data_IF_981347012075
#
_entry.id   IF_981347012075
#
_cell.length_a   1.000
_cell.length_b   1.000
_cell.length_c   1.000
_cell.angle_alpha   90.00
_cell.angle_beta   90.00
_cell.angle_gamma   90.00
#
_symmetry.space_group_name_H-M   'P 1'
#
loop_
_entity.id
_entity.type
_entity.pdbx_description
1 polymer ?
#
# COMPACT_ATOMS: atom_id res chain seq x y z
N UNK A 1 -16.35 -17.58 -28.49
CA UNK A 1 -14.67 -17.73 -27.80
C UNK A 1 -14.41 -16.51 -28.79
N UNK A 2 -14.45 -15.68 -28.14
CA UNK A 2 -14.27 -14.10 -28.43
C UNK A 2 -12.66 -13.46 -28.73
N UNK A 3 -11.96 -13.18 -29.97
CA UNK A 3 -10.66 -12.85 -29.98
C UNK A 3 -10.61 -11.67 -29.45
N UNK A 4 -11.70 -11.18 -29.13
CA UNK A 4 -11.68 -9.40 -28.74
C UNK A 4 -11.45 -9.81 -26.70
N UNK A 5 -11.99 -10.66 -26.66
CA UNK A 5 -12.09 -10.71 -24.93
C UNK A 5 -10.54 -11.82 -24.44
N UNK A 6 -10.24 -12.24 -25.68
CA UNK A 6 -8.25 -12.63 -25.48
C UNK A 6 -7.82 -11.47 -25.47
N UNK A 7 -7.98 -10.55 -26.16
CA UNK A 7 -6.64 -9.52 -26.46
C UNK A 7 -6.80 -8.33 -25.59
N UNK A 8 -7.79 -8.34 -24.64
CA UNK A 8 -8.44 -7.40 -23.23
C UNK A 8 -7.45 -7.97 -22.48
N UNK A 9 -7.93 -9.34 -22.46
CA UNK A 9 -7.37 -10.23 -20.73
C UNK A 9 -5.34 -10.39 -21.05
N UNK A 10 -5.17 -10.44 -22.16
CA UNK A 10 -3.61 -10.32 -22.17
C UNK A 10 -3.54 -9.20 -21.94
N UNK A 11 -3.27 -8.06 -22.42
CA UNK A 11 -3.52 -6.30 -22.29
C UNK A 11 -3.99 -6.43 -20.89
N UNK A 12 -4.92 -6.72 -20.25
CA UNK A 12 -4.68 -6.28 -18.94
C UNK A 12 -3.72 -7.68 -17.78
N UNK A 13 -3.60 -8.94 -18.09
CA UNK A 13 -2.50 -9.57 -17.49
C UNK A 13 -1.17 -8.76 -17.79
N UNK A 14 -0.56 -8.01 -18.62
CA UNK A 14 0.27 -7.42 -18.82
C UNK A 14 0.90 -6.21 -18.43
N UNK A 15 -0.42 -5.70 -18.20
CA UNK A 15 -0.67 -4.42 -17.23
C UNK A 15 -0.59 -4.30 -15.85
N UNK A 16 -1.53 -5.30 -15.59
CA UNK A 16 -1.19 -5.86 -14.23
C UNK A 16 0.23 -6.45 -13.20
N UNK A 17 0.67 -6.98 -14.35
CA UNK A 17 2.16 -6.97 -13.91
C UNK A 17 3.23 -6.02 -13.71
N UNK A 18 3.09 -5.06 -14.68
CA UNK A 18 3.84 -3.74 -14.81
C UNK A 18 3.43 -3.31 -13.47
N UNK A 19 2.22 -2.78 -13.08
CA UNK A 19 1.38 -2.09 -12.08
C UNK A 19 2.35 -2.57 -10.59
N UNK A 20 2.06 -4.52 -10.49
CA UNK A 20 2.81 -4.42 -9.51
C UNK A 20 4.53 -4.47 -9.84
N UNK A 21 4.98 -4.60 -10.56
CA UNK A 21 6.23 -4.57 -9.93
C UNK A 21 7.21 -2.84 -10.02
N UNK A 22 6.06 -1.89 -10.33
CA UNK A 22 6.03 -0.38 -10.12
C UNK A 22 5.60 0.05 -8.64
N UNK A 23 4.86 -0.79 -8.22
CA UNK A 23 4.64 -1.11 -6.33
C UNK A 23 5.39 -1.39 -5.96
N UNK A 24 6.21 -2.36 -6.53
CA UNK A 24 7.58 -3.15 -5.59
C UNK A 24 8.49 -2.07 -5.52
N UNK A 25 9.00 -1.49 -6.19
CA UNK A 25 9.77 -0.26 -6.27
C UNK A 25 9.61 0.20 -5.13
N UNK A 26 8.42 1.01 -5.12
CA UNK A 26 8.08 2.19 -4.85
C UNK A 26 8.25 1.50 -3.13
N UNK A 27 7.94 0.38 -2.64
CA UNK A 27 7.89 0.07 -1.20
C UNK A 27 9.27 0.26 -1.40
N UNK A 28 10.26 -0.46 -2.08
CA UNK A 28 11.66 -0.64 -1.59
C UNK A 28 12.07 0.54 -1.62
N UNK A 29 11.64 1.50 -2.22
CA UNK A 29 12.33 3.46 -2.04
C UNK A 29 11.54 3.53 -0.23
N UNK A 30 10.36 2.54 -0.21
CA UNK A 30 9.91 3.51 1.51
C UNK A 30 11.26 3.00 2.66
N UNK A 31 11.43 1.62 2.49
CA UNK A 31 12.52 0.97 3.25
C UNK A 31 13.85 1.79 3.40
N UNK A 32 13.79 2.51 1.87
CA UNK A 32 15.57 3.02 1.91
C UNK A 32 15.40 4.18 2.35
N UNK A 33 14.30 4.87 2.35
CA UNK A 33 14.00 6.48 3.01
C UNK A 33 13.90 6.31 4.32
N UNK A 34 13.17 5.63 4.87
CA UNK A 34 12.91 5.24 6.29
C UNK A 34 14.34 4.52 7.13
N UNK A 35 14.81 4.04 6.17
CA UNK A 35 16.47 3.62 6.85
C UNK A 35 17.24 4.64 7.03
N UNK A 36 16.99 5.36 5.61
CA UNK A 36 18.23 6.03 5.41
C UNK A 36 18.05 7.29 6.57
N UNK A 37 17.13 7.70 6.92
CA UNK A 37 16.57 8.94 7.58
C UNK A 37 15.58 8.58 8.83
N UNK A 38 15.95 7.23 9.22
CA UNK A 38 15.63 6.89 10.67
C UNK A 38 16.17 7.66 11.81
N UNK A 39 16.92 8.48 11.77
CA UNK A 39 16.70 9.54 12.86
C UNK A 39 16.88 11.05 12.73
N UNK A 40 16.66 11.04 11.60
CA UNK A 40 16.22 12.84 11.00
C UNK A 40 14.96 13.20 11.02
N UNK A 41 14.06 12.60 12.62
CA UNK A 41 12.75 13.02 12.94
C UNK A 41 12.78 12.90 14.12
N UNK A 42 13.44 13.82 14.88
CA UNK A 42 13.27 13.37 16.42
C UNK A 42 11.97 13.66 16.84
N UNK A 43 11.26 14.91 16.24
CA UNK A 43 9.89 15.01 16.51
C UNK A 43 8.74 13.69 16.38
N UNK A 44 9.07 12.80 15.64
CA UNK A 44 7.92 11.39 15.12
C UNK A 44 9.39 10.32 14.61
N UNK A 45 9.97 9.72 15.84
CA UNK A 45 10.55 8.52 15.36
C UNK A 45 9.84 7.20 14.97
N UNK A 46 8.84 7.84 15.15
CA UNK A 46 7.62 6.38 14.30
C UNK A 46 7.64 6.40 12.69
N UNK A 47 7.53 8.01 12.15
CA UNK A 47 7.74 7.79 10.83
C UNK A 47 8.45 6.89 9.99
N UNK A 48 9.82 7.22 10.16
CA UNK A 48 11.35 6.26 9.18
C UNK A 48 10.21 4.70 9.99
N UNK A 49 10.20 4.68 11.42
CA UNK A 49 9.97 2.83 11.59
C UNK A 49 8.25 2.60 10.59
N UNK A 50 7.49 3.37 10.47
CA UNK A 50 6.50 3.08 9.77
C UNK A 50 6.76 2.64 7.77
N UNK A 51 7.61 3.61 8.12
CA UNK A 51 7.85 3.08 6.05
C UNK A 51 8.30 1.76 6.33
N UNK A 52 9.20 0.96 7.00
CA UNK A 52 10.34 -0.17 7.06
C UNK A 52 9.66 -0.74 7.10
N UNK A 53 8.73 -0.89 8.15
CA UNK A 53 7.76 -2.19 8.58
C UNK A 53 6.46 -2.24 7.46
N UNK A 54 5.89 -0.88 7.10
CA UNK A 54 4.67 -0.93 5.86
C UNK A 54 5.99 -1.26 4.67
N UNK A 55 6.38 -1.13 4.32
CA UNK A 55 7.44 -2.09 3.22
C UNK A 55 7.59 -3.16 2.80
N UNK A 56 7.99 -3.64 4.38
CA UNK A 56 8.79 -4.93 4.22
C UNK A 56 6.89 -5.74 4.50
N UNK A 57 5.92 -5.59 5.22
CA UNK A 57 5.01 -6.27 4.91
C UNK A 57 3.91 -6.46 3.57
N UNK A 58 4.49 -5.21 2.71
CA UNK A 58 3.52 -5.27 1.30
C UNK A 58 4.58 -5.86 0.68
N UNK A 59 6.25 -6.19 0.68
CA UNK A 59 6.92 -6.90 -0.48
C UNK A 59 6.20 -8.16 -0.06
N UNK A 60 6.20 -9.08 1.23
CA UNK A 60 5.85 -10.34 1.37
C UNK A 60 4.37 -10.82 0.86
N UNK A 61 3.27 -9.57 0.97
CA UNK A 61 2.45 -9.84 0.15
C UNK A 61 2.20 -10.19 -1.33
N UNK A 62 3.05 -9.50 -2.03
CA UNK A 62 3.75 -9.22 -3.27
C UNK A 62 4.38 -10.83 -3.75
N UNK A 63 5.53 -11.33 -2.74
CA UNK A 63 6.21 -12.49 -2.71
C UNK A 63 5.05 -13.34 -2.62
N UNK A 64 3.80 -13.79 -1.92
CA UNK A 64 2.80 -14.33 -1.36
C UNK A 64 2.04 -14.93 -2.88
N UNK A 65 1.58 -13.97 -3.28
CA UNK A 65 1.06 -13.66 -4.36
C UNK A 65 1.27 -14.17 -5.89
N UNK A 66 3.22 -13.90 -5.80
CA UNK A 66 3.65 -14.47 -7.06
C UNK A 66 4.24 -15.75 -6.49
N UNK A 67 4.26 -16.52 -5.29
CA UNK A 67 4.71 -17.96 -4.99
C UNK A 67 3.65 -18.65 -5.36
N UNK A 68 2.04 -18.53 -6.04
CA UNK A 68 1.64 -19.12 -6.37
C UNK A 68 0.49 -20.02 -5.34
N UNK A 69 0.73 -19.68 -4.71
CA UNK A 69 -0.09 -19.75 -3.18
C UNK A 69 -1.58 -19.75 -3.37
N UNK A 70 -2.03 -19.14 -4.77
CA UNK A 70 -3.92 -18.92 -4.86
C UNK A 70 -3.71 -20.49 -6.01
N UNK A 71 -3.10 -21.20 -6.04
CA UNK A 71 -3.10 -22.34 -7.28
C UNK A 71 -3.07 -23.48 -6.11
N UNK A 72 -2.55 -24.12 -5.00
CA UNK A 72 -2.55 -24.21 -4.03
C UNK A 72 -4.15 -24.53 -3.75
N UNK A 73 -4.37 -25.99 -4.68
CA UNK A 73 -5.58 -26.73 -4.50
C UNK A 73 -6.53 -26.87 -2.95
N UNK A 74 -7.54 -27.25 -2.99
CA UNK A 74 -7.95 -27.88 -1.61
C UNK A 74 -7.19 -28.83 -0.92
N UNK A 75 -7.07 -28.02 0.58
CA UNK A 75 -5.94 -29.04 1.04
C UNK A 75 -5.41 -27.75 2.19
N UNK A 76 -4.59 -28.25 3.33
CA UNK A 76 -4.46 -27.60 4.58
C UNK A 76 -3.18 -26.08 3.83
N UNK A 77 -2.73 -26.64 3.35
CA UNK A 77 -1.39 -25.26 2.81
C UNK A 77 -2.24 -24.23 2.21
N UNK A 78 -3.38 -24.29 0.82
CA UNK A 78 -3.84 -23.38 0.47
C UNK A 78 -5.00 -22.70 1.75
N UNK A 79 -5.16 -23.63 2.68
CA UNK A 79 -6.01 -22.56 3.86
C UNK A 79 -5.09 -21.77 4.36
N UNK A 80 -4.28 -22.44 5.06
CA UNK A 80 -2.70 -21.51 5.57
C UNK A 80 -2.39 -20.27 4.46
N UNK A 81 -2.13 -20.56 3.26
CA UNK A 81 -1.95 -19.08 2.32
C UNK A 81 -3.02 -18.27 2.56
N UNK A 82 -4.26 -18.58 2.51
CA UNK A 82 -5.20 -17.40 2.53
C UNK A 82 -5.63 -17.10 3.70
N UNK A 83 -4.84 -17.49 4.99
CA UNK A 83 -5.59 -17.13 6.17
C UNK A 83 -4.04 -16.30 6.16
N UNK A 84 -3.17 -16.65 5.98
CA UNK A 84 -1.82 -15.49 6.07
C UNK A 84 -1.63 -14.45 5.85
N UNK A 85 -2.41 -14.10 4.25
CA UNK A 85 -2.98 -13.39 3.28
C UNK A 85 -3.81 -12.09 4.45
N UNK A 86 -4.72 -13.08 4.72
CA UNK A 86 -5.87 -11.80 5.49
C UNK A 86 -5.11 -11.37 6.69
N UNK A 87 -4.45 -11.82 7.74
CA UNK A 87 -3.68 -11.68 8.35
C UNK A 87 -3.09 -10.45 8.29
N UNK A 88 -2.03 -10.73 6.64
CA UNK A 88 -1.03 -9.55 6.30
C UNK A 88 -1.68 -8.69 6.21
N UNK A 89 -3.05 -8.54 5.39
CA UNK A 89 -4.07 -7.62 4.76
C UNK A 89 -4.45 -6.59 6.40
N UNK A 90 -4.75 -7.79 7.52
CA UNK A 90 -5.35 -7.10 8.66
C UNK A 90 -4.22 -6.19 9.13
N UNK A 91 -3.26 -6.64 9.61
CA UNK A 91 -2.12 -6.12 9.62
C UNK A 91 -1.82 -4.54 9.16
N UNK A 92 -1.73 -5.06 7.93
CA UNK A 92 -1.29 -3.62 6.92
C UNK A 92 -2.54 -2.44 6.82
N UNK A 93 -3.71 -3.05 6.94
CA UNK A 93 -4.83 -1.64 7.39
C UNK A 93 -4.92 -0.97 8.73
N UNK A 94 -4.33 -2.23 9.84
CA UNK A 94 -4.21 -1.22 11.38
C UNK A 94 -2.77 -0.67 11.29
N UNK A 95 -2.15 -0.71 10.81
CA UNK A 95 -0.61 -0.02 10.32
C UNK A 95 -0.51 1.06 9.59
N UNK A 96 -1.19 1.20 8.54
CA UNK A 96 -1.68 2.14 8.01
C UNK A 96 -2.75 3.61 8.46
N UNK A 97 -4.03 2.85 9.29
CA UNK A 97 -4.33 3.55 10.82
C UNK A 97 -3.40 4.42 11.11
N UNK A 98 -2.09 3.72 11.92
CA UNK A 98 -1.82 3.79 12.50
C UNK A 98 -0.63 4.78 12.14
N UNK A 99 -0.09 4.79 11.36
CA UNK A 99 0.89 5.40 9.90
C UNK A 99 0.05 7.28 10.01
N UNK A 100 -1.14 7.47 9.71
CA UNK A 100 -1.94 8.38 9.47
C UNK A 100 -1.67 9.23 11.04
N UNK A 101 -1.88 8.39 11.95
CA UNK A 101 -1.59 9.27 13.21
C UNK A 101 -0.53 9.65 13.18
N UNK A 102 0.72 9.50 13.20
CA UNK A 102 2.00 9.42 13.02
C UNK A 102 2.13 10.84 12.47
N UNK A 103 1.37 10.82 10.96
CA UNK A 103 2.09 11.92 10.12
C UNK A 103 1.25 13.05 9.94
N UNK A 104 -0.27 12.58 10.65
CA UNK A 104 -1.09 14.08 10.75
C UNK A 104 -1.05 14.61 12.17
N UNK A 105 -0.60 14.24 13.10
CA UNK A 105 -0.48 14.90 14.62
C UNK A 105 0.54 15.31 14.67
N UNK A 106 1.78 15.63 13.49
CA UNK A 106 2.68 16.42 13.40
C UNK A 106 2.70 17.75 12.10
N UNK A 107 1.57 17.66 11.67
CA UNK A 107 1.24 18.35 10.30
C UNK A 107 0.94 19.99 11.11
N UNK A 108 1.48 20.76 10.22
CA UNK A 108 2.72 20.61 9.56
C UNK A 108 4.28 20.75 10.50
N UNK A 109 5.21 19.79 9.98
CA UNK A 109 6.13 19.90 10.61
C UNK A 109 7.30 21.23 10.65
N UNK A 110 8.23 21.28 11.30
CA UNK A 110 9.49 21.93 11.67
C UNK A 110 10.50 21.37 10.69
N UNK A 111 11.01 22.05 9.74
CA UNK A 111 12.04 21.63 8.64
C UNK A 111 13.06 22.61 8.58
N UNK A 112 13.66 23.75 9.45
CA UNK A 112 14.60 24.26 9.51
C UNK A 112 15.64 24.03 10.42
N UNK A 113 15.82 23.40 11.14
CA UNK A 113 16.78 22.90 12.03
C UNK A 113 17.22 22.01 12.38
N UNK A 114 17.89 20.68 12.16
CA UNK A 114 18.21 19.19 12.37
C UNK A 114 18.02 19.31 13.88
N UNK A 115 18.68 20.21 14.51
CA UNK A 115 19.13 20.35 16.20
C UNK A 115 17.52 20.41 17.27
N UNK A 116 16.92 20.85 16.46
CA UNK A 116 15.38 21.11 17.42
C UNK A 116 14.91 19.68 17.32
N UNK A 117 14.05 19.47 18.42
CA UNK A 117 12.90 18.40 18.99
C UNK A 117 11.67 18.65 18.08
N UNK A 118 11.66 19.65 17.50
CA UNK A 118 10.44 19.49 16.64
C UNK A 118 10.80 19.35 15.24
N UNK A 119 12.26 18.90 14.88
CA UNK A 119 12.13 18.90 13.52
C UNK A 119 11.76 17.44 12.91
N UNK A 120 11.81 17.50 11.65
CA UNK A 120 11.67 16.59 10.53
C UNK A 120 11.97 16.42 9.46
N UNK A 121 12.71 15.40 8.92
CA UNK A 121 13.13 15.95 7.45
C UNK A 121 12.51 16.02 6.41
N UNK A 122 12.34 16.74 5.58
CA UNK A 122 11.51 17.37 4.43
C UNK A 122 11.07 16.10 3.30
N UNK A 123 12.22 15.58 2.83
CA UNK A 123 11.62 14.58 2.32
C UNK A 123 10.79 13.39 2.25
N UNK A 124 11.59 12.93 4.01
CA UNK A 124 10.98 12.00 4.48
C UNK A 124 9.47 12.01 4.88
N UNK A 125 9.48 12.94 5.47
CA UNK A 125 7.52 13.30 5.96
C UNK A 125 6.58 13.44 4.77
N UNK A 126 7.47 14.76 3.88
CA UNK A 126 6.62 14.79 2.52
C UNK A 126 6.39 13.63 1.73
N UNK A 127 7.14 12.62 1.68
CA UNK A 127 6.98 11.32 0.66
C UNK A 127 5.90 10.23 1.94
N UNK A 128 6.25 10.28 2.92
CA UNK A 128 4.76 9.48 3.60
C UNK A 128 3.79 10.07 3.70
N UNK A 129 3.43 11.62 4.12
CA UNK A 129 2.31 12.24 3.81
C UNK A 129 1.63 12.07 1.97
N UNK A 130 2.54 12.10 1.31
CA UNK A 130 2.24 12.24 -0.35
C UNK A 130 2.04 10.65 -0.49
N UNK A 131 2.68 9.80 -0.24
CA UNK A 131 1.96 8.13 -0.45
C UNK A 131 0.57 7.78 0.48
N UNK A 132 0.66 8.73 1.90
CA UNK A 132 -0.79 8.51 2.80
C UNK A 132 -2.11 8.80 2.17
N UNK A 133 -1.82 10.21 1.56
CA UNK A 133 -2.87 11.10 0.43
C UNK A 133 -3.21 10.04 -0.86
N UNK A 134 -2.49 9.62 -1.55
CA UNK A 134 -2.51 9.30 -2.70
C UNK A 134 -3.09 7.33 -2.14
N UNK A 135 -2.71 6.72 -1.09
CA UNK A 135 -3.66 5.53 -0.88
C UNK A 135 -5.05 5.96 -0.36
N UNK A 136 -5.44 7.18 0.15
CA UNK A 136 -6.85 7.87 0.47
C UNK A 136 -7.59 7.91 -0.84
N UNK A 137 -7.25 8.78 -1.68
CA UNK A 137 -7.87 8.86 -2.86
C UNK A 137 -8.18 8.06 -3.66
N UNK A 138 -7.20 6.90 -3.95
CA UNK A 138 -7.12 5.62 -4.18
C UNK A 138 -8.57 4.58 -3.40
N UNK A 139 -8.31 4.69 -2.50
CA UNK A 139 -9.19 3.92 -2.20
C UNK A 139 -10.87 4.70 -1.95
N UNK A 140 -10.48 5.41 -2.09
CA UNK A 140 -12.12 6.96 -2.09
C UNK A 140 -12.65 6.66 -3.74
N UNK A 141 -11.43 7.15 -4.76
CA UNK A 141 -12.10 6.63 -6.27
C UNK A 141 -13.01 4.95 -6.58
N UNK A 142 -12.04 4.34 -6.38
CA UNK A 142 -12.56 2.37 -6.02
C UNK A 142 -13.30 2.30 -5.15
N UNK A 143 -14.11 2.99 -3.73
CA UNK A 143 -15.31 3.00 -3.73
C UNK A 143 -16.60 3.39 -3.93
N UNK A 144 -16.21 4.67 -4.93
CA UNK A 144 -17.29 5.27 -6.31
C UNK A 144 -17.48 4.44 -6.98
N UNK A 145 -16.22 4.21 -7.73
CA UNK A 145 -16.78 3.16 -9.19
C UNK A 145 -17.31 2.24 -8.95
N UNK A 146 -17.08 1.36 -7.24
CA UNK A 146 -17.99 0.37 -6.80
C UNK A 146 -19.37 0.56 -6.80
N UNK A 147 -19.42 1.59 -6.28
CA UNK A 147 -20.95 1.76 -5.43
C UNK A 147 -21.72 2.37 -6.86
N UNK A 148 -20.93 2.80 -7.85
CA UNK A 148 -21.61 3.47 -9.39
C UNK A 148 -22.09 2.27 -10.18
N UNK A 149 -21.19 0.84 -10.26
CA UNK A 149 -21.43 0.04 -10.92
C UNK A 149 -22.66 -0.77 -10.00
N UNK A 150 -22.73 -0.86 -8.52
CA UNK A 150 -23.36 -1.52 -7.97
C UNK A 150 -24.91 -1.36 -7.63
N UNK A 151 -25.06 0.60 -8.38
CA UNK A 151 -26.59 1.12 -8.29
C UNK A 151 -26.83 0.76 -9.73
N UNK A 152 -25.72 1.14 -11.05
CA UNK A 152 -26.50 0.39 -12.26
C UNK A 152 -26.74 -0.87 -12.36
N UNK A 153 -26.22 -1.77 -12.12
CA UNK A 153 -26.62 -3.59 -12.24
C UNK A 153 -28.36 -3.21 -11.21
N UNK A 154 -28.40 -2.97 -10.16
CA UNK A 154 -29.41 -2.50 -9.95
C UNK A 154 -30.93 -2.08 -9.97
N UNK A 155 -30.07 -0.85 -11.11
CA UNK A 155 -31.31 0.18 -11.73
C UNK A 155 -31.35 -0.32 -13.11
N UNK A 156 -30.74 -0.75 -13.78
CA UNK A 156 -30.79 -1.46 -15.42
C UNK A 156 -31.22 -3.02 -15.41
N UNK A 157 -31.21 -3.57 -14.30
CA UNK A 157 -32.07 -5.14 -13.87
C UNK A 157 -33.15 -4.77 -14.14
N UNK A 158 -34.31 -4.02 -14.49
CA UNK A 158 -35.42 -4.10 -15.44
C UNK A 158 -35.81 -4.22 -16.70
#
# INVERSE_FOLDING_TARGET
>A
MDPVRNSFFVSASSGLGYIKILISLLHIAMIALGALHLHDCPKQPYIPIYLIVGGVFWLLVNILSFSGCSQAGEGVLGALCTACNFLLYLFLFCWFITGSVWVYTIFPPNYESPSKEDYCEKTLYLFTFWFHNACYVTATLGMISWCCSSLYTILGGT
#
